data_IF_757759690654
#
_entry.id   IF_757759690654
#
_cell.length_a   1.000
_cell.length_b   1.000
_cell.length_c   1.000
_cell.angle_alpha   90.00
_cell.angle_beta   90.00
_cell.angle_gamma   90.00
#
_symmetry.space_group_name_H-M   'P 1'
#
loop_
_entity.id
_entity.type
_entity.pdbx_description
1 polymer ?
#
# COMPACT_ATOMS: atom_id res chain seq x y z
N UNK A 1 1.20 -5.26 -13.12
CA UNK A 1 1.30 -5.51 -12.41
C UNK A 1 2.96 -6.80 -12.37
N UNK A 2 3.79 -6.89 -11.57
CA UNK A 2 4.29 -7.83 -11.54
C UNK A 2 4.00 -9.00 -11.65
N UNK A 3 5.39 -9.60 -12.31
CA UNK A 3 4.33 -11.49 -12.27
C UNK A 3 4.96 -11.78 -10.53
N UNK A 4 3.86 -12.24 -9.73
CA UNK A 4 3.62 -12.48 -9.02
C UNK A 4 3.35 -13.70 -8.58
N UNK A 5 4.09 -14.80 -7.79
CA UNK A 5 3.19 -16.47 -7.31
C UNK A 5 3.27 -16.38 -6.07
N UNK A 6 1.94 -15.31 -5.50
CA UNK A 6 1.74 -15.36 -4.13
C UNK A 6 1.26 -17.02 -3.36
N UNK A 7 2.00 -17.80 -2.42
CA UNK A 7 1.59 -18.79 -2.33
C UNK A 7 0.40 -19.22 -1.91
N UNK A 8 -0.59 -17.92 -1.25
CA UNK A 8 -2.11 -17.98 -0.83
C UNK A 8 -2.91 -17.34 -1.33
N UNK A 9 -3.85 -17.14 -1.56
CA UNK A 9 -4.61 -15.68 -1.91
C UNK A 9 -5.96 -15.84 -1.38
N UNK A 10 -6.06 -15.25 -0.50
CA UNK A 10 -7.21 -14.86 0.46
C UNK A 10 -8.21 -13.84 -0.11
N UNK A 11 -9.84 -14.07 -0.14
CA UNK A 11 -10.61 -13.19 -0.17
C UNK A 11 -11.71 -13.27 0.54
N UNK A 12 -11.29 -11.61 1.40
CA UNK A 12 -12.71 -11.49 2.53
C UNK A 12 -14.17 -11.59 2.29
N UNK A 13 -14.95 -12.44 2.69
CA UNK A 13 -16.36 -12.39 2.59
C UNK A 13 -16.88 -11.04 1.72
N UNK A 14 -16.51 -9.89 2.42
CA UNK A 14 -17.29 -8.56 2.66
C UNK A 14 -16.81 -7.90 0.72
N UNK A 15 -15.96 -8.47 0.22
CA UNK A 15 -15.46 -7.82 -0.81
C UNK A 15 -16.48 -8.38 -2.12
N UNK A 16 -17.44 -9.33 -1.81
CA UNK A 16 -18.61 -9.88 -2.56
C UNK A 16 -19.81 -8.44 -2.62
N UNK A 17 -20.31 -7.74 -1.64
CA UNK A 17 -21.12 -6.39 -0.90
C UNK A 17 -20.53 -5.82 -1.98
N UNK A 18 -19.25 -5.49 -2.66
CA UNK A 18 -19.00 -4.08 -3.53
C UNK A 18 -18.53 -4.54 -4.81
N UNK A 19 -19.54 -4.42 -5.62
CA UNK A 19 -19.70 -4.77 -7.61
C UNK A 19 -18.23 -4.45 -7.78
N UNK A 20 -17.83 -2.97 -7.55
CA UNK A 20 -16.61 -2.54 -8.18
C UNK A 20 -15.38 -3.11 -7.69
N UNK A 21 -15.30 -3.42 -6.12
CA UNK A 21 -14.56 -4.25 -5.33
C UNK A 21 -14.13 -5.85 -6.46
N UNK A 22 -15.09 -6.34 -6.56
CA UNK A 22 -15.28 -7.79 -7.19
C UNK A 22 -14.49 -7.16 -8.63
N UNK A 23 -14.81 -6.60 -9.10
CA UNK A 23 -14.35 -6.17 -10.71
C UNK A 23 -12.73 -5.72 -10.98
N UNK A 24 -12.55 -4.89 -9.72
CA UNK A 24 -10.99 -4.83 -9.17
C UNK A 24 -10.65 -6.14 -8.81
N UNK A 25 -10.99 -7.09 -7.76
CA UNK A 25 -10.92 -8.10 -8.03
C UNK A 25 -10.25 -9.21 -8.94
N UNK A 26 -11.29 -9.47 -9.75
CA UNK A 26 -11.23 -10.45 -11.37
C UNK A 26 -10.05 -9.62 -12.16
N UNK A 27 -9.43 -8.68 -12.15
CA UNK A 27 -8.74 -8.19 -12.78
C UNK A 27 -7.30 -8.44 -12.54
N UNK A 28 -7.28 -8.35 -10.73
CA UNK A 28 -5.99 -8.62 -10.32
C UNK A 28 -5.56 -10.10 -10.36
N UNK A 29 -6.70 -10.73 -10.49
CA UNK A 29 -6.68 -12.07 -10.25
C UNK A 29 -6.19 -12.61 -11.39
N UNK A 30 -7.02 -11.80 -12.74
CA UNK A 30 -6.60 -12.66 -14.02
C UNK A 30 -4.56 -11.99 -14.66
N UNK A 31 -4.58 -11.43 -13.89
CA UNK A 31 -3.15 -10.88 -14.20
C UNK A 31 -2.05 -12.00 -13.27
N UNK A 32 -2.67 -12.70 -12.06
CA UNK A 32 -2.42 -13.79 -11.56
C UNK A 32 -2.56 -15.25 -12.14
N UNK A 33 -2.62 -14.77 -12.67
CA UNK A 33 -2.83 -16.34 -13.77
C UNK A 33 -4.21 -17.23 -12.77
N UNK A 34 -5.08 -16.51 -12.23
CA UNK A 34 -5.93 -16.97 -11.79
C UNK A 34 -5.92 -18.10 -11.17
N UNK A 35 -5.38 -17.92 -9.93
CA UNK A 35 -4.54 -19.16 -8.68
C UNK A 35 -5.93 -19.41 -8.13
N UNK A 36 -5.85 -20.57 -7.60
CA UNK A 36 -6.58 -20.97 -6.24
C UNK A 36 -6.82 -19.63 -5.51
N UNK A 37 -8.43 -19.29 -5.25
CA UNK A 37 -8.89 -18.50 -4.15
C UNK A 37 -9.61 -19.32 -3.12
N UNK A 38 -9.27 -18.76 -1.81
CA UNK A 38 -9.63 -19.10 -0.55
C UNK A 38 -10.54 -17.81 0.23
N UNK A 39 -11.84 -18.14 0.23
CA UNK A 39 -12.72 -17.33 0.77
C UNK A 39 -12.39 -17.25 1.89
N UNK A 40 -12.67 -16.08 3.09
CA UNK A 40 -12.24 -16.59 4.63
C UNK A 40 -13.09 -15.11 5.15
N UNK A 41 -12.86 -15.40 6.36
CA UNK A 41 -14.30 -14.12 7.11
C UNK A 41 -13.61 -14.03 8.65
N UNK A 42 -13.65 -12.74 9.16
CA UNK A 42 -13.11 -12.87 10.38
C UNK A 42 -12.59 -14.36 11.60
N UNK A 43 -13.19 -15.18 11.20
CA UNK A 43 -13.61 -16.41 12.04
C UNK A 43 -11.66 -17.29 11.61
N UNK A 44 -11.46 -16.84 10.14
CA UNK A 44 -10.45 -17.66 9.78
C UNK A 44 -8.87 -16.82 9.77
N UNK A 45 -8.91 -15.47 10.80
CA UNK A 45 -7.53 -14.78 10.98
C UNK A 45 -6.72 -15.65 11.52
N UNK A 46 -6.82 -16.80 12.15
CA UNK A 46 -5.64 -17.86 12.64
C UNK A 46 -5.32 -18.62 11.34
N UNK A 47 -5.56 -18.57 10.10
CA UNK A 47 -5.38 -19.70 9.11
C UNK A 47 -4.46 -18.79 8.34
N UNK A 48 -5.30 -17.34 7.61
CA UNK A 48 -4.55 -16.71 7.41
C UNK A 48 -2.84 -15.77 7.73
N UNK A 49 -3.12 -15.87 9.31
CA UNK A 49 -1.43 -15.59 9.78
C UNK A 49 -0.53 -17.06 10.15
N UNK A 50 -0.96 -18.32 9.95
CA UNK A 50 -0.30 -19.40 9.78
C UNK A 50 0.03 -19.55 8.90
N UNK A 51 -0.95 -19.34 7.48
CA UNK A 51 -0.52 -19.17 6.28
C UNK A 51 0.87 -18.06 5.40
N UNK A 52 0.55 -17.26 5.95
CA UNK A 52 1.61 -15.89 6.16
C UNK A 52 3.27 -16.48 6.78
N UNK A 53 2.80 -17.01 7.39
CA UNK A 53 4.58 -17.58 8.28
C UNK A 53 4.71 -16.70 8.92
N UNK A 54 3.57 -15.48 9.61
CA UNK A 54 3.93 -14.52 10.17
C UNK A 54 3.39 -14.37 11.82
N UNK A 55 3.81 -15.82 12.40
CA UNK A 55 3.31 -16.13 13.09
C UNK A 55 4.15 -15.46 14.49
N UNK A 56 3.42 -15.98 15.50
CA UNK A 56 3.90 -15.72 17.04
C UNK A 56 5.36 -16.05 17.36
N UNK A 57 5.67 -17.15 17.08
CA UNK A 57 7.40 -17.37 17.15
C UNK A 57 8.29 -17.15 16.19
N UNK A 58 8.24 -16.00 15.31
CA UNK A 58 9.08 -15.09 14.75
C UNK A 58 9.79 -14.20 15.51
N UNK A 59 11.16 -14.61 15.21
CA UNK A 59 12.14 -13.43 15.81
C UNK A 59 11.68 -11.83 15.83
N UNK A 60 11.48 -11.39 16.80
CA UNK A 60 11.46 -10.13 16.59
C UNK A 60 12.14 -8.86 17.32
N UNK A 61 13.06 -7.99 16.56
CA UNK A 61 14.15 -7.69 17.02
C UNK A 61 13.77 -6.19 17.51
N UNK A 62 14.06 -5.41 18.28
CA UNK A 62 13.45 -4.45 19.47
C UNK A 62 12.08 -3.86 18.57
N UNK A 63 11.07 -5.31 19.09
CA UNK A 63 9.84 -4.63 18.48
C UNK A 63 9.51 -4.55 17.21
N UNK A 64 10.31 -5.38 16.27
CA UNK A 64 10.13 -4.61 14.72
C UNK A 64 10.80 -6.03 14.36
N UNK A 65 9.82 -6.15 12.92
CA UNK A 65 10.29 -7.72 12.36
C UNK A 65 11.15 -7.06 10.63
N UNK A 66 12.16 -8.05 10.60
CA UNK A 66 12.92 -7.50 9.56
C UNK A 66 13.05 -8.77 8.83
N UNK A 67 12.84 -8.40 7.54
CA UNK A 67 12.89 -9.73 6.41
C UNK A 67 14.23 -10.44 6.35
N UNK A 68 15.51 -9.33 6.41
CA UNK A 68 16.87 -9.95 6.22
C UNK A 68 17.32 -11.05 7.37
N UNK A 69 16.40 -10.58 8.81
CA UNK A 69 16.60 -12.36 9.38
C UNK A 69 16.37 -13.35 8.94
N UNK A 70 14.82 -13.64 8.29
CA UNK A 70 14.66 -14.78 7.61
C UNK A 70 14.72 -15.06 6.04
N UNK A 71 15.41 -13.77 5.99
CA UNK A 71 15.82 -14.17 4.25
C UNK A 71 14.71 -14.76 3.38
N UNK A 72 13.43 -13.93 3.92
CA UNK A 72 11.97 -14.88 2.92
C UNK A 72 12.52 -14.65 1.37
N UNK A 73 12.61 -15.95 0.53
CA UNK A 73 12.28 -16.10 -0.40
C UNK A 73 11.14 -16.20 -1.56
N UNK A 74 9.74 -15.92 -0.79
CA UNK A 74 9.21 -16.26 -1.72
C UNK A 74 7.96 -15.00 -1.84
N UNK A 75 7.06 -14.79 -2.15
CA UNK A 75 6.24 -13.56 -2.40
C UNK A 75 5.56 -14.01 -1.62
N UNK A 76 4.92 -12.93 -0.37
CA UNK A 76 3.72 -12.61 0.19
C UNK A 76 2.24 -13.44 -0.16
N UNK A 77 1.75 -13.48 1.35
CA UNK A 77 0.53 -14.01 1.11
C UNK A 77 -0.68 -12.74 0.38
N UNK A 78 -1.48 -12.77 -0.32
CA UNK A 78 -2.06 -11.72 -0.73
C UNK A 78 -3.53 -11.82 0.14
N UNK A 79 -4.12 -11.23 0.92
CA UNK A 79 -5.50 -10.71 1.22
C UNK A 79 -6.68 -9.97 0.71
N UNK A 80 -7.34 -10.26 -0.02
CA UNK A 80 -8.42 -8.98 -0.99
C UNK A 80 -9.36 -8.61 0.37
N UNK A 81 -9.60 -7.82 0.64
CA UNK A 81 -10.65 -6.82 1.67
C UNK A 81 -11.10 -5.27 1.02
N UNK A 82 -11.80 -4.84 1.80
CA UNK A 82 -12.44 -3.43 1.93
C UNK A 82 -12.33 -3.03 3.08
N UNK A 83 -12.36 -1.82 3.30
CA UNK A 83 -12.79 -0.96 4.24
C UNK A 83 -14.46 -1.49 4.81
N UNK A 84 -14.09 -1.43 6.43
CA UNK A 84 -15.50 -1.09 7.30
C UNK A 84 -16.01 0.43 7.22
N UNK A 85 -16.53 0.88 6.48
CA UNK A 85 -16.53 2.20 6.77
C UNK A 85 -17.65 2.58 7.69
N UNK A 86 -18.78 1.31 8.22
CA UNK A 86 -19.44 1.87 9.54
C UNK A 86 -18.59 1.37 10.73
N UNK A 87 -18.21 2.22 11.47
CA UNK A 87 -17.57 1.89 13.02
C UNK A 87 -18.26 0.96 14.05
N UNK A 88 -19.40 0.48 13.92
CA UNK A 88 -20.00 -0.29 14.71
C UNK A 88 -20.20 -1.72 13.82
N UNK A 89 -19.84 -1.70 12.84
CA UNK A 89 -19.62 -3.20 12.02
C UNK A 89 -18.28 -3.47 11.87
N UNK A 90 -16.96 -3.22 12.74
CA UNK A 90 -16.26 -3.82 12.91
C UNK A 90 -16.15 -4.62 13.93
N UNK A 91 -15.68 -5.94 14.09
CA UNK A 91 -15.64 -6.82 14.62
C UNK A 91 -14.54 -6.96 15.78
N UNK A 92 -14.14 -7.09 16.67
CA UNK A 92 -13.26 -7.39 18.06
C UNK A 92 -12.54 -8.12 17.56
N UNK A 93 -10.91 -7.62 17.74
CA UNK A 93 -9.86 -8.58 17.59
C UNK A 93 -10.14 -9.76 18.55
N UNK A 94 -10.20 -11.24 18.76
CA UNK A 94 -10.55 -11.63 20.13
C UNK A 94 -9.41 -12.04 20.53
N UNK A 95 -8.39 -12.50 19.97
CA UNK A 95 -7.25 -12.67 20.28
C UNK A 95 -6.02 -11.76 20.56
N UNK A 96 -5.32 -11.98 21.65
CA UNK A 96 -3.92 -10.55 21.38
C UNK A 96 -3.03 -11.62 20.59
N UNK A 97 -2.56 -10.18 19.85
CA UNK A 97 -1.26 -11.21 19.28
C UNK A 97 0.13 -10.24 19.55
N UNK A 98 1.30 -11.06 20.03
CA UNK A 98 2.57 -10.44 20.47
C UNK A 98 3.11 -9.84 19.14
N UNK A 99 3.38 -10.59 17.71
CA UNK A 99 3.54 -10.31 16.55
C UNK A 99 2.99 -9.33 16.39
N UNK A 100 3.85 -7.90 15.40
CA UNK A 100 3.64 -6.58 14.80
C UNK A 100 2.33 -7.40 13.52
N UNK A 101 3.02 -8.42 12.72
CA UNK A 101 2.39 -8.59 11.57
C UNK A 101 0.98 -9.37 11.84
N UNK A 102 0.97 -10.50 12.82
CA UNK A 102 -0.31 -11.03 13.21
C UNK A 102 -1.50 -10.24 13.49
N UNK A 103 -0.71 -8.95 14.52
CA UNK A 103 -1.52 -8.28 15.34
C UNK A 103 -2.12 -7.28 14.10
N UNK A 104 -1.19 -7.19 12.73
CA UNK A 104 -1.79 -6.37 11.56
C UNK A 104 -3.29 -7.24 10.45
N UNK A 105 -2.69 -8.11 10.78
CA UNK A 105 -3.83 -8.99 9.84
C UNK A 105 -4.47 -9.32 10.36
N UNK A 106 -5.04 -9.43 12.17
CA UNK A 106 -6.17 -9.62 12.62
C UNK A 106 -6.65 -8.50 12.78
N UNK A 107 -6.33 -6.97 12.28
CA UNK A 107 -7.12 -6.08 12.35
C UNK A 107 -8.05 -6.33 10.87
N UNK A 108 -6.89 -6.39 10.08
CA UNK A 108 -7.20 -6.51 8.38
C UNK A 108 -8.75 -7.17 8.57
N UNK A 109 -8.68 -8.26 9.24
CA UNK A 109 -9.55 -9.46 9.08
C UNK A 109 -10.89 -9.19 9.82
N UNK A 110 -10.55 -8.29 11.08
CA UNK A 110 -11.71 -7.90 12.16
C UNK A 110 -12.18 -6.65 11.48
N UNK A 111 -12.11 -5.94 10.41
CA UNK A 111 -12.25 -4.89 9.78
C UNK A 111 -11.48 -3.79 10.02
N UNK A 112 -10.78 -3.13 9.03
CA UNK A 112 -10.45 -1.92 8.87
C UNK A 112 -11.09 -0.90 8.85
N UNK A 113 -11.26 0.34 9.69
CA UNK A 113 -11.96 1.90 9.14
C UNK A 113 -11.30 2.62 9.07
N UNK A 114 -12.10 4.04 8.83
CA UNK A 114 -10.88 5.11 8.35
C UNK A 114 -9.80 5.60 9.14
N UNK A 115 -9.92 4.94 10.83
CA UNK A 115 -8.36 5.01 11.21
C UNK A 115 -7.35 4.90 10.68
N UNK A 116 -7.47 3.91 9.82
CA UNK A 116 -6.64 3.01 9.14
C UNK A 116 -5.82 3.45 7.98
N UNK A 117 -7.03 4.97 7.46
CA UNK A 117 -6.10 5.01 6.05
C UNK A 117 -5.15 6.21 6.08
N UNK A 118 -5.35 7.27 7.50
CA UNK A 118 -4.97 8.22 6.65
C UNK A 118 -3.45 8.25 8.16
N UNK A 119 -2.40 8.55 7.39
CA UNK A 119 -1.29 8.47 8.39
C UNK A 119 -0.90 9.84 8.29
N UNK A 120 -0.40 10.60 10.11
CA UNK A 120 0.24 11.19 9.71
C UNK A 120 2.03 11.44 10.29
N UNK A 121 2.21 12.30 9.72
CA UNK A 121 4.24 12.58 10.25
C UNK A 121 4.55 13.69 10.79
N UNK A 122 3.86 13.72 12.16
CA UNK A 122 4.07 14.86 13.21
C UNK A 122 5.87 15.08 13.30
N UNK A 123 6.61 16.18 12.84
CA UNK A 123 7.59 16.79 13.62
C UNK A 123 6.72 18.22 14.34
N UNK A 124 5.79 18.80 13.69
CA UNK A 124 5.44 19.61 13.49
C UNK A 124 3.62 19.71 13.67
N UNK A 125 2.83 20.21 14.94
CA UNK A 125 2.06 20.54 15.03
C UNK A 125 1.71 21.40 13.88
N UNK A 126 0.52 21.00 12.29
CA UNK A 126 0.52 22.28 11.48
C UNK A 126 -0.45 22.75 11.53
N UNK A 127 -1.66 22.46 13.12
CA UNK A 127 -2.26 22.82 13.45
C UNK A 127 -2.34 23.74 14.77
N UNK A 128 -1.18 24.08 15.54
CA UNK A 128 -0.89 25.01 16.19
C UNK A 128 -0.76 26.75 15.38
N UNK A 129 -1.48 27.40 15.48
CA UNK A 129 -1.34 28.88 14.51
C UNK A 129 0.04 29.40 15.07
N UNK A 130 0.30 29.48 16.06
CA UNK A 130 1.22 30.15 16.66
C UNK A 130 3.01 29.59 16.46
N UNK A 131 3.15 28.34 15.57
CA UNK A 131 4.37 27.96 14.94
C UNK A 131 4.38 28.56 13.55
N UNK A 132 5.41 29.33 13.58
CA UNK A 132 5.59 29.87 11.87
C UNK A 132 6.48 28.70 11.07
N UNK A 133 5.61 27.14 10.83
CA UNK A 133 6.19 26.32 10.31
C UNK A 133 6.09 26.51 8.56
N UNK A 134 7.16 26.72 7.32
CA UNK A 134 7.69 26.29 6.37
C UNK A 134 6.98 25.10 6.05
N UNK A 135 7.10 23.77 6.46
CA UNK A 135 6.61 22.48 6.31
C UNK A 135 5.74 22.27 7.04
N UNK A 136 4.62 21.76 5.87
CA UNK A 136 3.09 21.07 6.81
C UNK A 136 3.63 19.71 7.06
N UNK A 137 2.74 19.26 8.25
CA UNK A 137 2.51 18.03 8.18
C UNK A 137 2.51 17.05 7.04
N UNK A 138 3.05 16.20 7.45
CA UNK A 138 3.05 15.07 6.07
C UNK A 138 1.82 13.93 6.28
N UNK A 139 1.17 14.61 5.30
CA UNK A 139 -0.55 13.10 5.43
C UNK A 139 0.49 11.97 4.43
N UNK A 140 0.23 10.88 4.56
CA UNK A 140 -0.24 9.66 4.21
C UNK A 140 -1.54 9.01 4.35
N UNK A 141 -1.72 8.55 2.67
CA UNK A 141 -3.13 7.66 2.80
C UNK A 141 -2.86 6.27 2.21
N UNK A 142 -3.53 5.53 2.79
CA UNK A 142 -3.03 3.79 2.72
C UNK A 142 -3.97 3.01 2.12
N UNK A 143 -3.92 2.23 1.17
CA UNK A 143 -5.17 1.49 0.44
C UNK A 143 -4.39 0.18 0.31
N UNK A 144 -3.29 -0.33 0.97
CA UNK A 144 -2.15 -1.56 0.35
C UNK A 144 -1.99 -1.47 2.02
N UNK A 145 -1.41 -2.69 2.68
CA UNK A 145 -0.37 -2.93 3.79
C UNK A 145 0.23 -4.12 3.60
N UNK A 146 1.33 -3.71 3.22
CA UNK A 146 2.42 -4.89 3.24
C UNK A 146 2.89 -4.59 1.30
N UNK A 147 4.05 -5.43 1.09
CA UNK A 147 4.76 -4.96 -0.16
C UNK A 147 5.37 -6.54 -0.62
N UNK A 148 5.90 -6.61 -2.17
CA UNK A 148 6.10 -7.76 -2.39
C UNK A 148 8.03 -7.69 -2.65
N UNK A 149 8.44 -6.35 -2.57
CA UNK A 149 9.65 -6.35 -2.31
C UNK A 149 10.46 -6.87 -0.73
N UNK A 150 11.32 -7.16 -1.26
CA UNK A 150 11.85 -7.88 0.14
C UNK A 150 13.28 -7.48 0.79
N UNK A 151 13.35 -6.11 1.03
CA UNK A 151 14.06 -5.43 1.15
C UNK A 151 14.55 -5.60 2.61
N UNK A 152 15.30 -6.37 3.24
CA UNK A 152 15.90 -6.92 4.80
C UNK A 152 15.60 -6.39 5.68
N UNK A 153 15.74 -4.73 5.63
CA UNK A 153 15.94 -3.55 6.42
C UNK A 153 14.16 -3.15 7.02
N UNK A 154 12.96 -4.23 6.33
CA UNK A 154 12.04 -3.74 6.00
C UNK A 154 11.17 -4.81 6.92
N UNK A 155 9.62 -5.36 6.76
CA UNK A 155 8.70 -5.89 7.77
C UNK A 155 7.83 -6.04 7.11
N UNK A 156 7.58 -5.92 5.98
CA UNK A 156 6.14 -5.58 5.40
C UNK A 156 5.78 -7.01 4.40
N UNK A 157 6.93 -8.07 4.02
CA UNK A 157 7.09 -8.42 3.03
C UNK A 157 6.57 -10.17 3.30
N UNK A 158 5.75 -10.41 4.69
CA UNK A 158 5.02 -11.56 5.01
C UNK A 158 3.36 -11.77 4.44
N UNK A 159 2.83 -10.62 3.77
CA UNK A 159 0.96 -10.53 3.93
C UNK A 159 1.22 -9.20 3.04
N UNK A 160 0.59 -8.85 1.71
CA UNK A 160 -0.07 -7.88 1.46
C UNK A 160 -1.85 -7.81 1.37
N UNK A 161 -2.52 -6.73 1.97
CA UNK A 161 -3.76 -6.84 2.46
C UNK A 161 -4.34 -5.15 1.34
N UNK A 162 -4.99 -5.53 0.22
CA UNK A 162 -5.31 -4.76 -0.75
C UNK A 162 -6.82 -4.50 -0.04
N UNK A 163 -6.88 -3.18 -0.13
CA UNK A 163 -8.45 -2.46 0.61
C UNK A 163 -9.12 -2.04 -1.58
N UNK A 164 -10.02 -2.93 -1.62
CA UNK A 164 -10.51 -2.93 -3.05
C UNK A 164 -11.79 -2.15 -3.55
N UNK A 165 -12.01 -1.31 -2.64
CA UNK A 165 -13.54 -0.32 -2.58
C UNK A 165 -12.83 0.95 -2.35
N UNK A 166 -11.66 1.30 -3.72
CA UNK A 166 -10.99 2.67 -3.56
C UNK A 166 -11.94 3.47 -4.04
N UNK A 167 -12.81 3.52 -4.38
CA UNK A 167 -14.27 4.80 -5.06
C UNK A 167 -14.51 4.86 -3.72
N UNK A 168 -15.33 4.07 -2.91
CA UNK A 168 -15.29 4.72 -1.99
C UNK A 168 -14.02 5.04 -0.73
N UNK A 169 -13.09 4.85 -0.95
CA UNK A 169 -11.77 5.83 -0.46
C UNK A 169 -11.66 7.05 -1.09
N UNK A 170 -11.87 7.29 -2.32
CA UNK A 170 -11.96 8.49 -2.92
C UNK A 170 -12.62 9.43 -2.57
N UNK A 171 -14.06 9.18 -2.50
CA UNK A 171 -15.47 9.96 -1.63
C UNK A 171 -14.93 10.21 -0.14
N UNK A 172 -13.79 9.67 0.50
CA UNK A 172 -13.49 9.94 1.64
C UNK A 172 -12.86 11.03 1.70
N UNK A 173 -11.63 10.50 0.78
CA UNK A 173 -10.50 11.63 0.48
C UNK A 173 -10.86 13.42 0.31
N UNK A 174 -12.03 13.62 -0.50
CA UNK A 174 -12.42 14.50 -1.29
C UNK A 174 -13.07 15.19 0.31
N UNK A 175 -14.11 14.39 0.92
CA UNK A 175 -13.94 14.61 2.19
C UNK A 175 -13.07 15.51 3.04
N UNK A 176 -12.06 14.50 2.93
CA UNK A 176 -10.48 15.07 4.09
C UNK A 176 -10.13 16.35 2.97
N UNK A 177 -9.98 16.60 1.91
CA UNK A 177 -9.42 17.71 1.19
C UNK A 177 -10.23 18.66 2.10
N UNK A 178 -11.56 18.76 2.05
CA UNK A 178 -12.80 19.77 2.42
C UNK A 178 -12.19 19.72 4.03
N UNK A 179 -12.08 19.01 4.58
CA UNK A 179 -11.43 19.39 6.45
C UNK A 179 -10.41 19.97 6.43
N UNK A 180 -9.32 20.08 5.75
CA UNK A 180 -7.88 20.47 5.32
C UNK A 180 -7.34 21.17 3.82
N UNK A 181 -8.47 22.12 3.98
CA UNK A 181 -7.99 23.43 2.63
C UNK A 181 -6.79 23.28 2.48
N UNK A 182 -5.38 23.91 3.36
CA UNK A 182 -4.27 24.25 3.70
C UNK A 182 -3.11 22.61 3.52
N UNK A 183 -3.36 21.42 2.98
CA UNK A 183 -3.10 20.13 2.67
C UNK A 183 -2.89 20.09 1.56
N UNK A 184 -2.19 20.51 0.50
CA UNK A 184 -1.64 19.82 -0.99
C UNK A 184 -1.70 19.09 -1.05
N UNK A 185 -0.37 18.20 -0.50
CA UNK A 185 0.43 17.38 -1.17
C UNK A 185 0.33 15.84 0.10
N UNK A 186 -0.18 14.66 -0.47
CA UNK A 186 -0.50 13.73 0.05
C UNK A 186 0.23 12.68 -0.80
N UNK A 187 1.03 11.59 0.56
CA UNK A 187 1.83 10.71 0.63
C UNK A 187 1.41 9.11 0.69
N UNK A 188 1.11 8.88 -0.88
CA UNK A 188 0.41 7.60 -1.38
C UNK A 188 1.43 6.13 -0.72
N UNK A 189 0.44 5.73 -0.09
CA UNK A 189 0.96 4.13 0.65
C UNK A 189 2.02 4.14 1.21
N UNK A 190 2.69 5.05 2.02
CA UNK A 190 3.68 4.31 2.48
C UNK A 190 3.62 3.02 3.35
N UNK A 191 3.02 2.25 3.47
CA UNK A 191 2.57 0.70 3.92
C UNK A 191 2.60 -0.21 2.95
N UNK A 192 3.35 0.32 1.78
CA UNK A 192 3.36 -0.65 0.24
C UNK A 192 4.35 0.14 -0.27
N UNK A 193 4.79 -0.75 -1.67
CA UNK A 193 5.22 0.20 -3.30
C UNK A 193 3.87 -0.32 -4.23
N UNK A 194 2.82 0.36 -4.33
CA UNK A 194 1.70 0.27 -4.99
C UNK A 194 2.21 0.29 -6.17
N UNK A 195 2.82 0.62 -7.22
CA UNK A 195 3.30 0.86 -8.44
C UNK A 195 3.19 -0.89 -8.83
N UNK A 196 3.53 -1.80 -7.94
CA UNK A 196 4.09 -2.90 -8.33
C UNK A 196 2.93 -3.54 -8.51
N UNK A 197 1.72 -3.19 -8.74
CA UNK A 197 0.23 -4.18 -8.31
C UNK A 197 -0.67 -3.10 -9.41
N UNK A 198 -0.08 -2.22 -10.18
CA UNK A 198 -0.75 -1.82 -11.16
C UNK A 198 -0.57 -2.04 -12.37
N UNK A 199 -1.21 -1.85 -13.90
CA UNK A 199 -2.33 -1.11 -13.36
C UNK A 199 -3.82 -1.57 -12.82
N UNK A 200 -3.65 -2.90 -12.71
CA UNK A 200 -4.82 -4.23 -12.05
C UNK A 200 -5.21 -4.06 -10.84
N UNK A 201 -4.59 -2.91 -10.24
CA UNK A 201 -5.29 -2.72 -8.93
C UNK A 201 -5.92 -1.02 -9.21
N UNK A 202 -5.23 -0.07 -9.94
CA UNK A 202 -6.38 0.94 -10.46
C UNK A 202 -6.30 1.86 -9.60
N UNK A 203 -5.52 2.10 -8.34
CA UNK A 203 -5.10 3.34 -8.03
C UNK A 203 -4.68 4.29 -8.64
N UNK A 204 -4.04 4.54 -9.52
CA UNK A 204 -3.08 5.08 -10.20
C UNK A 204 -3.77 6.14 -10.61
N UNK A 205 -4.92 5.42 -11.54
CA UNK A 205 -5.92 6.12 -12.54
C UNK A 205 -6.87 7.00 -11.54
N UNK A 206 -7.71 5.84 -10.69
CA UNK A 206 -8.76 6.65 -9.99
C UNK A 206 -7.89 8.30 -9.33
N UNK A 207 -7.29 8.04 -8.69
CA UNK A 207 -6.99 8.92 -7.47
C UNK A 207 -5.83 9.66 -8.07
N UNK A 208 -5.41 9.63 -9.56
CA UNK A 208 -4.76 10.79 -10.18
C UNK A 208 -6.11 11.96 -10.89
N UNK A 209 -7.18 11.23 -11.14
CA UNK A 209 -7.92 11.79 -11.51
C UNK A 209 -8.75 12.97 -9.72
N UNK A 210 -9.10 12.15 -8.61
CA UNK A 210 -9.41 12.52 -7.82
C UNK A 210 -8.63 13.76 -7.44
N UNK A 211 -7.46 13.40 -7.45
CA UNK A 211 -6.62 14.52 -7.05
C UNK A 211 -6.38 16.14 -7.94
N UNK A 212 -6.36 15.36 -9.23
CA UNK A 212 -6.18 16.99 -10.29
C UNK A 212 -7.60 17.45 -10.05
N UNK A 213 -8.38 17.03 -10.00
CA UNK A 213 -10.06 18.10 -9.87
C UNK A 213 -10.10 18.52 -8.48
N UNK A 214 -9.36 17.89 -7.12
CA UNK A 214 -9.51 18.32 -6.31
C UNK A 214 -8.77 19.62 -5.98
N UNK A 215 -7.75 19.97 -7.01
CA UNK A 215 -6.22 20.87 -6.72
C UNK A 215 -5.28 20.17 -5.64
N UNK A 216 -5.03 19.24 -5.49
CA UNK A 216 -4.31 18.06 -4.99
C UNK A 216 -3.19 17.76 -5.54
N UNK A 217 -2.37 16.92 -4.82
CA UNK A 217 -1.34 16.37 -5.48
C UNK A 217 -0.93 15.58 -4.66
N UNK A 218 -1.03 13.92 -5.66
CA UNK A 218 -0.87 12.55 -5.12
C UNK A 218 0.63 12.62 -5.09
N UNK A 219 1.70 12.02 -4.35
CA UNK A 219 2.54 11.91 -4.50
C UNK A 219 3.40 10.59 -4.66
N UNK A 220 3.85 10.41 -6.16
CA UNK A 220 3.73 8.29 -6.11
C UNK A 220 4.66 8.17 -5.56
N UNK A 221 5.20 7.54 -4.56
CA UNK A 221 6.78 7.32 -3.55
C UNK A 221 7.21 5.40 -4.10
N UNK A 222 7.94 5.14 -4.88
CA UNK A 222 8.06 3.75 -5.08
C UNK A 222 9.94 4.06 -5.18
N UNK A 223 9.78 2.39 -5.47
CA UNK A 223 11.14 2.06 -5.50
C UNK A 223 11.09 0.80 -6.83
N UNK A 224 9.57 0.82 -7.55
CA UNK A 224 9.52 0.14 -8.76
C UNK A 224 9.68 0.76 -9.65
N UNK A 225 9.89 -0.18 -10.74
CA UNK A 225 10.35 0.47 -12.60
C UNK A 225 8.96 -0.24 -13.09
N UNK A 226 8.02 -0.59 -12.32
CA UNK A 226 6.38 -0.84 -13.07
C UNK A 226 5.78 0.22 -13.23
N UNK A 227 6.25 1.04 -14.23
CA UNK A 227 5.86 2.75 -14.31
C UNK A 227 5.25 2.99 -15.68
N UNK A 228 5.39 2.19 -16.68
CA UNK A 228 4.71 2.19 -18.25
C UNK A 228 3.34 2.63 -18.08
N UNK A 229 2.55 2.18 -17.01
CA UNK A 229 0.97 2.53 -16.91
C UNK A 229 0.97 4.06 -16.46
N UNK A 230 1.72 4.86 -16.54
CA UNK A 230 1.95 6.41 -15.64
C UNK A 230 1.96 6.80 -16.76
N UNK A 231 2.98 6.91 -17.73
CA UNK A 231 3.50 7.44 -19.20
C UNK A 231 2.78 8.07 -19.87
N UNK A 232 1.08 7.54 -20.03
CA UNK A 232 0.00 8.33 -20.90
C UNK A 232 -1.11 9.02 -19.70
N UNK A 233 -0.98 8.57 -18.70
CA UNK A 233 -1.97 9.44 -17.66
C UNK A 233 -1.88 10.98 -17.91
N UNK A 234 -3.24 11.55 -18.01
CA UNK A 234 -3.49 12.81 -18.06
C UNK A 234 -3.24 13.47 -16.64
N UNK A 235 -2.89 13.64 -15.80
CA UNK A 235 -2.86 14.05 -14.16
C UNK A 235 -1.63 13.88 -13.63
N UNK A 236 -0.24 14.06 -15.02
CA UNK A 236 0.80 14.51 -14.47
C UNK A 236 0.97 15.17 -13.63
N UNK A 237 0.84 16.34 -13.85
CA UNK A 237 0.96 17.47 -13.00
C UNK A 237 0.47 17.54 -11.76
N UNK A 238 -0.62 16.86 -11.09
CA UNK A 238 -1.02 16.53 -9.83
C UNK A 238 -0.29 15.52 -9.14
N UNK A 239 0.40 14.60 -10.00
CA UNK A 239 1.35 13.19 -9.57
C UNK A 239 2.81 13.29 -9.49
N UNK A 240 3.28 14.33 -8.25
CA UNK A 240 4.93 14.26 -8.50
C UNK A 240 5.22 12.71 -7.94
N UNK A 241 6.68 12.43 -8.59
CA UNK A 241 6.96 10.99 -8.13
C UNK A 241 8.66 11.00 -7.58
N UNK A 242 8.55 10.31 -6.44
CA UNK A 242 9.58 10.31 -5.61
C UNK A 242 10.24 8.59 -5.71
N UNK A 243 11.29 8.35 -6.20
CA UNK A 243 12.24 7.19 -6.09
C UNK A 243 13.18 7.03 -5.23
N UNK A 244 13.43 5.74 -4.23
CA UNK A 244 14.42 5.75 -3.31
C UNK A 244 14.95 5.07 -4.23
N UNK A 245 16.29 6.41 -4.22
CA UNK A 245 17.51 5.48 -4.78
C UNK A 245 18.34 5.00 -3.97
N UNK A 246 19.57 3.69 -4.43
CA UNK A 246 20.26 3.50 -3.59
C UNK A 246 21.42 2.90 -4.84
N UNK A 247 23.24 2.64 -3.71
CA UNK A 247 24.26 1.85 -4.43
C UNK A 247 23.52 0.37 -5.03
N UNK A 248 24.52 0.05 -6.24
CA UNK A 248 24.32 -1.16 -6.83
C UNK A 248 24.40 -2.20 -5.27
N UNK A 249 24.92 -2.18 -4.41
CA UNK A 249 25.56 -3.13 -3.93
C UNK A 249 24.21 -3.15 -2.73
N UNK A 250 23.26 -2.00 -1.91
CA UNK A 250 22.60 -1.92 -1.21
C UNK A 250 21.41 -2.57 -2.29
N UNK A 251 20.89 -2.16 -3.17
CA UNK A 251 20.05 -2.59 -4.52
C UNK A 251 20.10 -4.10 -4.67
N UNK A 252 21.58 -4.74 -4.60
CA UNK A 252 21.55 -6.42 -5.30
C UNK A 252 21.75 -7.41 -3.63
N UNK A 253 21.88 -6.67 -2.69
CA UNK A 253 22.27 -7.80 -1.48
C UNK A 253 21.32 -7.24 -0.19
N UNK A 254 20.58 -6.38 -0.16
CA UNK A 254 20.22 -5.64 0.99
C UNK A 254 18.36 -5.21 0.49
N UNK A 255 18.03 -4.86 -0.55
CA UNK A 255 17.35 -4.68 -1.54
C UNK A 255 16.20 -5.18 -2.45
N UNK A 256 16.41 -6.99 -1.76
CA UNK A 256 16.32 -8.04 -2.95
C UNK A 256 14.60 -7.89 -2.92
N UNK A 257 14.56 -8.05 -4.25
CA UNK A 257 13.19 -8.35 -5.01
C UNK A 257 13.52 -6.96 -5.68
N UNK A 258 13.45 -5.97 -5.12
CA UNK A 258 13.35 -4.69 -5.85
C UNK A 258 14.09 -4.63 -7.49
N UNK A 259 13.91 -3.51 -8.29
CA UNK A 259 14.94 -3.52 -9.61
C UNK A 259 16.11 -2.93 -8.90
N UNK A 260 17.22 -2.91 -9.48
CA UNK A 260 18.40 -2.66 -9.71
C UNK A 260 18.62 -1.06 -9.89
N UNK A 261 19.74 0.08 -9.77
CA UNK A 261 19.82 1.36 -9.58
C UNK A 261 19.53 2.04 -10.68
N UNK A 262 20.30 1.14 -11.93
CA UNK A 262 20.11 1.47 -13.36
C UNK A 262 18.32 1.13 -13.95
N UNK A 263 17.97 0.25 -13.15
CA UNK A 263 15.79 -0.09 -14.07
C UNK A 263 15.20 1.22 -13.11
N UNK A 264 15.64 1.70 -11.98
CA UNK A 264 15.31 2.85 -11.27
C UNK A 264 15.49 4.33 -11.83
N UNK A 265 16.47 4.31 -12.53
CA UNK A 265 17.16 5.61 -12.83
C UNK A 265 16.33 5.48 -14.29
N UNK A 266 16.46 4.37 -15.05
CA UNK A 266 15.48 4.66 -16.72
C UNK A 266 14.11 4.95 -16.01
N UNK A 267 13.39 3.81 -15.33
CA UNK A 267 11.87 4.38 -14.80
C UNK A 267 11.63 5.78 -14.64
N UNK A 268 12.79 6.55 -13.94
CA UNK A 268 12.82 7.98 -13.56
C UNK A 268 13.39 8.98 -14.87
N UNK A 269 13.85 8.33 -15.58
CA UNK A 269 13.90 8.94 -17.29
C UNK A 269 12.41 9.21 -17.74
N UNK A 270 11.77 8.23 -18.06
CA UNK A 270 10.62 7.84 -18.53
C UNK A 270 9.76 8.38 -18.23
N UNK A 271 9.47 8.28 -17.24
CA UNK A 271 8.28 9.66 -16.29
C UNK A 271 9.14 10.97 -16.61
N UNK A 272 10.39 11.41 -16.13
CA UNK A 272 10.36 12.92 -16.64
C UNK A 272 10.18 13.23 -18.47
N UNK A 273 10.47 12.26 -19.12
CA UNK A 273 10.67 12.45 -20.60
C UNK A 273 9.31 12.62 -21.24
N UNK A 274 8.02 11.19 -20.06
CA UNK A 274 6.93 11.94 -20.43
C UNK A 274 5.81 12.91 -19.09
N UNK A 275 6.60 13.84 -18.65
CA UNK A 275 6.31 15.68 -18.23
C UNK A 275 6.50 15.16 -17.01
N UNK A 276 6.49 14.00 -16.03
CA UNK A 276 6.10 13.95 -15.09
C UNK A 276 7.07 14.73 -13.73
N UNK A 277 6.78 15.61 -13.00
CA UNK A 277 7.63 15.98 -11.98
C UNK A 277 8.65 14.68 -11.10
N UNK A 278 9.98 14.49 -11.20
CA UNK A 278 10.58 13.42 -10.66
C UNK A 278 11.78 13.88 -9.79
N UNK A 279 11.54 13.24 -8.51
CA UNK A 279 12.56 13.86 -7.81
C UNK A 279 13.31 11.99 -6.92
N UNK A 280 14.62 12.17 -6.47
CA UNK A 280 14.65 11.00 -5.46
C UNK A 280 15.62 11.33 -4.02
#
# INVERSE_FOLDING_TARGET
MYDLKPPHVFVHKRVYENPKAVARLGRMLKSLGNPPIEEVDENDTEKVIEASGASEALAVQSGRVRQGIEKIDRDPVFLFNTYVWDPAKIKPVTKKYHHPRSAAIARFMAGAGRESIYGRRDRCDGSDPKRPYVCQGGWSIHTINGCVHRCDYCGMGYAVNFMLDLEEFAKDLERTFEERPRQLLYRYDLSSDYPCFEPEYGASELLGECFTRNERYLLVYTKSNNIDHLLDMPYKEHMPCYWTVATDTQTQKIERGTPTLDQRLEAMRKCQDAGYVVRA
#
